data_IF_432808436809
#
_entry.id   IF_432808436809
#
_cell.length_a   1.000
_cell.length_b   1.000
_cell.length_c   1.000
_cell.angle_alpha   90.00
_cell.angle_beta   90.00
_cell.angle_gamma   90.00
#
_symmetry.space_group_name_H-M   'P 1'
#
loop_
_entity.id
_entity.type
_entity.pdbx_description
1 polymer ?
#
# COMPACT_ATOMS: atom_id res chain seq x y z
N UNK A 1 -16.14 2.95 -29.20
CA UNK A 1 -16.53 3.53 -27.55
C UNK A 1 -17.65 2.64 -27.40
N UNK A 2 -17.26 2.37 -26.47
CA UNK A 2 -18.28 1.49 -25.13
C UNK A 2 -18.75 2.63 -24.00
N UNK A 3 -19.91 2.65 -24.16
CA UNK A 3 -20.78 3.21 -23.00
C UNK A 3 -21.11 2.24 -21.40
N UNK A 4 -20.52 1.72 -20.78
CA UNK A 4 -20.42 1.35 -19.53
C UNK A 4 -21.73 1.81 -18.80
N UNK A 5 -22.71 0.86 -18.94
CA UNK A 5 -24.02 1.87 -17.78
C UNK A 5 -23.48 1.48 -15.88
N UNK A 6 -24.11 2.63 -15.44
CA UNK A 6 -23.92 2.84 -14.00
C UNK A 6 -23.58 1.99 -12.57
N UNK A 7 -23.53 0.54 -12.77
CA UNK A 7 -23.71 -0.61 -11.89
C UNK A 7 -22.47 -1.51 -11.71
N UNK A 8 -21.61 -1.79 -13.19
CA UNK A 8 -20.40 -2.70 -12.92
C UNK A 8 -19.31 -1.77 -12.42
N UNK A 9 -18.86 -2.36 -11.44
CA UNK A 9 -17.23 -2.23 -10.89
C UNK A 9 -16.15 -1.76 -12.24
N UNK A 10 -15.92 -1.29 -12.61
CA UNK A 10 -14.65 -1.04 -13.42
C UNK A 10 -13.49 -1.93 -13.24
N UNK A 11 -13.04 -2.50 -12.21
CA UNK A 11 -12.20 -3.44 -12.01
C UNK A 11 -12.78 -4.83 -12.85
N UNK A 12 -14.39 -5.36 -12.87
CA UNK A 12 -14.53 -6.73 -13.05
C UNK A 12 -14.06 -6.47 -14.28
N UNK A 13 -14.38 -5.66 -14.91
CA UNK A 13 -14.00 -5.52 -16.71
C UNK A 13 -12.95 -6.45 -17.03
N UNK A 14 -11.52 -5.79 -16.15
CA UNK A 14 -10.13 -6.17 -16.73
C UNK A 14 -9.81 -7.73 -15.78
N UNK A 15 -10.93 -8.05 -15.05
CA UNK A 15 -10.95 -9.90 -14.51
C UNK A 15 -11.36 -10.57 -15.23
N UNK A 16 -12.52 -10.14 -16.52
CA UNK A 16 -13.49 -10.67 -16.97
C UNK A 16 -12.74 -11.03 -18.11
N UNK A 17 -11.42 -9.84 -18.70
CA UNK A 17 -11.39 -9.85 -20.33
C UNK A 17 -10.24 -9.71 -20.30
N UNK A 18 -9.13 -10.12 -21.34
CA UNK A 18 -7.77 -9.88 -21.70
C UNK A 18 -8.39 -9.27 -22.28
N UNK A 19 -7.44 -7.56 -21.84
CA UNK A 19 -8.08 -6.57 -22.79
C UNK A 19 -6.63 -5.60 -23.06
N UNK A 20 -6.49 -6.18 -24.60
CA UNK A 20 -5.17 -6.45 -25.09
C UNK A 20 -4.37 -4.74 -26.22
N UNK A 21 -5.24 -3.64 -25.70
CA UNK A 21 -5.27 -2.51 -25.98
C UNK A 21 -5.34 -1.49 -25.37
N UNK A 22 -4.43 -0.33 -25.14
CA UNK A 22 -4.24 0.59 -24.31
C UNK A 22 -5.71 1.68 -24.02
N UNK A 23 -5.58 1.50 -22.37
CA UNK A 23 -6.52 2.53 -21.95
C UNK A 23 -6.63 3.12 -21.08
N UNK A 24 -7.35 4.72 -21.47
CA UNK A 24 -7.55 5.65 -20.53
C UNK A 24 -8.67 6.19 -20.63
N UNK A 25 -8.43 6.19 -18.89
CA UNK A 25 -9.47 6.38 -17.71
C UNK A 25 -10.16 8.19 -17.72
N UNK A 26 -11.36 7.91 -17.56
CA UNK A 26 -11.60 9.03 -17.39
C UNK A 26 -12.48 9.21 -16.30
N UNK A 27 -13.12 10.00 -15.30
CA UNK A 27 -13.53 10.15 -14.53
C UNK A 27 -14.01 11.61 -13.55
N UNK A 28 -14.80 11.36 -13.26
CA UNK A 28 -15.70 13.29 -12.25
C UNK A 28 -14.76 13.07 -10.28
N UNK A 29 -14.00 12.14 -10.06
CA UNK A 29 -13.36 11.85 -8.83
C UNK A 29 -12.29 11.37 -8.95
N UNK A 30 -11.46 12.01 -8.19
CA UNK A 30 -10.22 12.61 -7.84
C UNK A 30 -9.25 10.84 -7.51
N UNK A 31 -10.31 10.26 -6.72
CA UNK A 31 -10.24 9.43 -5.78
C UNK A 31 -9.08 7.71 -6.61
N UNK A 32 -10.27 7.81 -7.58
CA UNK A 32 -9.59 6.77 -8.53
C UNK A 32 -8.39 6.57 -9.07
N UNK A 33 -7.67 7.97 -9.67
CA UNK A 33 -6.54 7.90 -9.97
C UNK A 33 -5.79 6.36 -9.48
N UNK A 34 -5.48 5.93 -8.54
CA UNK A 34 -4.65 5.10 -7.93
C UNK A 34 -5.07 3.69 -8.17
N UNK A 35 -6.35 3.26 -8.67
CA UNK A 35 -7.22 1.62 -9.01
C UNK A 35 -6.83 1.71 -10.61
N UNK A 36 -6.98 3.21 -11.46
CA UNK A 36 -6.16 3.05 -12.97
C UNK A 36 -4.92 2.32 -12.99
N UNK A 37 -3.93 2.69 -12.32
CA UNK A 37 -2.73 2.37 -12.62
C UNK A 37 -2.56 1.10 -11.87
N UNK A 38 -3.44 -0.02 -11.44
CA UNK A 38 -3.17 -1.80 -11.44
C UNK A 38 -3.63 -2.43 -12.38
N UNK A 39 -4.51 -1.81 -13.54
CA UNK A 39 -5.37 -2.04 -14.29
C UNK A 39 -4.80 -2.02 -15.77
N UNK A 40 -3.09 -1.57 -15.95
CA UNK A 40 -2.43 -1.28 -17.12
C UNK A 40 -3.36 -0.17 -17.95
N UNK A 41 -4.05 0.98 -17.34
CA UNK A 41 -4.32 2.41 -17.81
C UNK A 41 -2.90 2.96 -17.94
N UNK A 42 -2.97 3.41 -19.60
CA UNK A 42 -1.91 4.23 -19.82
C UNK A 42 -1.98 5.84 -19.27
N UNK A 43 -3.28 6.27 -19.22
CA UNK A 43 -3.14 7.91 -18.29
C UNK A 43 -4.64 7.65 -17.97
N UNK A 44 -4.68 8.85 -17.20
CA UNK A 44 -5.96 8.99 -16.30
C UNK A 44 -6.25 10.76 -16.50
N UNK A 45 -7.88 11.04 -16.72
CA UNK A 45 -8.48 12.30 -17.23
C UNK A 45 -9.65 12.51 -16.05
N UNK A 46 -9.76 14.09 -15.87
CA UNK A 46 -10.40 14.11 -15.11
C UNK A 46 -11.93 14.66 -15.61
N UNK A 47 -12.80 14.41 -15.56
CA UNK A 47 -14.02 15.54 -15.95
C UNK A 47 -14.18 16.73 -15.36
N UNK A 48 -14.13 18.16 -16.15
CA UNK A 48 -14.50 18.16 -17.47
C UNK A 48 -12.90 17.67 -18.06
N UNK A 49 -12.90 16.76 -19.33
CA UNK A 49 -11.81 16.14 -19.70
C UNK A 49 -11.43 17.26 -20.82
N UNK A 50 -10.12 17.72 -20.09
CA UNK A 50 -9.10 18.75 -20.88
C UNK A 50 -8.74 18.42 -22.19
N UNK A 51 -8.35 19.17 -23.18
CA UNK A 51 -8.33 18.64 -24.93
C UNK A 51 -6.86 18.56 -24.80
N UNK A 52 -5.51 19.50 -24.34
CA UNK A 52 -4.35 19.28 -24.12
C UNK A 52 -3.93 18.13 -23.81
N UNK A 53 -4.67 17.43 -22.35
CA UNK A 53 -4.65 16.09 -21.50
C UNK A 53 -4.96 15.16 -22.34
N UNK A 54 -6.15 15.04 -23.44
CA UNK A 54 -6.52 14.20 -23.69
C UNK A 54 -5.43 14.00 -24.90
N UNK A 55 -5.17 14.80 -25.78
CA UNK A 55 -4.61 14.96 -26.84
C UNK A 55 -3.43 14.10 -26.65
N UNK A 56 -2.41 14.58 -25.25
CA UNK A 56 -1.56 14.03 -24.76
C UNK A 56 -1.48 12.67 -24.57
N UNK A 57 -2.61 11.99 -23.91
CA UNK A 57 -2.82 10.43 -23.53
C UNK A 57 -2.51 9.91 -24.90
N UNK A 58 -3.80 10.12 -25.80
CA UNK A 58 -4.26 9.69 -27.37
C UNK A 58 -2.73 10.03 -27.59
N UNK A 59 -1.62 10.63 -27.80
CA UNK A 59 -0.18 10.77 -28.67
C UNK A 59 0.23 9.21 -27.68
N UNK A 60 0.85 9.20 -26.37
CA UNK A 60 1.00 8.23 -25.78
C UNK A 60 0.89 6.57 -25.81
N UNK A 61 -0.62 6.75 -26.20
CA UNK A 61 -1.31 5.23 -26.63
C UNK A 61 -0.82 4.87 -27.89
N UNK A 62 -0.66 6.24 -28.85
CA UNK A 62 -0.62 5.60 -30.39
C UNK A 62 1.42 5.34 -30.61
N UNK A 63 2.02 6.11 -29.69
CA UNK A 63 3.39 5.20 -29.49
C UNK A 63 3.51 3.86 -29.07
N UNK A 64 2.82 3.59 -28.31
CA UNK A 64 2.70 2.37 -27.38
C UNK A 64 2.44 1.35 -28.08
N UNK A 65 1.24 1.63 -29.23
CA UNK A 65 0.82 1.18 -30.50
C UNK A 65 1.85 0.75 -31.01
N UNK A 66 2.21 1.88 -31.83
CA UNK A 66 3.51 1.64 -32.71
C UNK A 66 4.79 1.00 -32.46
N UNK A 67 5.16 0.92 -31.44
CA UNK A 67 6.24 0.40 -30.14
C UNK A 67 5.83 -0.99 -30.51
N UNK A 68 5.00 -2.18 -30.88
CA UNK A 68 4.68 -3.63 -30.69
C UNK A 68 5.93 -4.31 -31.39
N UNK A 69 7.16 -3.47 -32.06
CA UNK A 69 8.36 -3.95 -32.94
C UNK A 69 9.42 -4.25 -31.60
N UNK A 70 9.55 -3.18 -30.87
CA UNK A 70 10.87 -3.55 -29.91
C UNK A 70 10.39 -2.80 -28.48
N UNK A 71 10.58 -4.09 -27.69
CA UNK A 71 10.08 -3.12 -25.89
C UNK A 71 11.22 -3.07 -25.28
N UNK A 72 11.45 -1.48 -25.25
CA UNK A 72 12.83 -0.93 -23.99
C UNK A 72 13.54 -2.43 -23.54
N UNK A 73 14.60 -2.68 -23.59
CA UNK A 73 14.82 -3.48 -22.40
C UNK A 73 14.73 -3.79 -20.79
N UNK A 74 14.54 -2.57 -20.79
CA UNK A 74 13.87 -2.33 -19.23
C UNK A 74 12.51 -3.05 -19.31
N UNK A 75 11.67 -2.67 -20.13
CA UNK A 75 10.22 -3.68 -20.34
C UNK A 75 10.61 -4.90 -20.42
N UNK A 76 11.22 -5.45 -21.05
CA UNK A 76 11.66 -6.98 -20.91
C UNK A 76 11.79 -7.54 -19.27
N UNK A 77 13.12 -6.71 -18.97
CA UNK A 77 13.15 -7.45 -17.37
C UNK A 77 12.26 -7.00 -16.37
N UNK A 78 11.06 -5.91 -16.74
CA UNK A 78 9.59 -5.79 -15.67
C UNK A 78 9.16 -6.98 -16.06
N UNK A 79 8.87 -7.41 -17.43
CA UNK A 79 8.00 -8.76 -17.66
C UNK A 79 9.20 -10.00 -16.98
N UNK A 80 10.35 -10.15 -17.44
CA UNK A 80 10.79 -11.10 -16.55
C UNK A 80 10.21 -10.63 -14.85
N UNK A 81 10.16 -9.95 -14.28
CA UNK A 81 9.82 -9.78 -12.98
C UNK A 81 8.84 -10.65 -12.46
N UNK A 82 7.81 -9.89 -13.83
CA UNK A 82 6.02 -10.55 -13.36
C UNK A 82 6.43 -12.01 -14.33
N UNK A 83 7.22 -12.23 -14.87
CA UNK A 83 7.17 -13.96 -15.30
C UNK A 83 7.33 -14.53 -14.44
N UNK A 84 8.06 -14.52 -13.22
CA UNK A 84 9.20 -15.27 -12.42
C UNK A 84 8.31 -14.51 -10.66
N UNK A 85 7.46 -15.27 -10.28
CA UNK A 85 6.94 -15.10 -9.42
C UNK A 85 7.42 -14.97 -7.91
N UNK A 86 8.51 -15.68 -7.85
CA UNK A 86 9.82 -15.61 -6.80
C UNK A 86 10.74 -14.57 -6.76
N UNK A 87 10.49 -13.67 -7.67
CA UNK A 87 11.33 -12.49 -7.58
C UNK A 87 10.61 -11.06 -7.99
N UNK A 88 8.89 -11.07 -7.78
CA UNK A 88 8.35 -10.10 -7.60
C UNK A 88 8.45 -9.51 -6.14
N UNK A 89 9.63 -9.21 -5.79
CA UNK A 89 9.37 -8.55 -4.34
C UNK A 89 8.48 -7.20 -4.44
N UNK A 90 7.58 -7.75 -3.47
CA UNK A 90 6.41 -6.70 -3.74
C UNK A 90 7.33 -5.46 -2.86
N UNK A 91 7.10 -4.26 -3.71
CA UNK A 91 8.41 -2.96 -3.44
C UNK A 91 7.42 -2.11 -2.00
N UNK A 92 7.42 -2.93 -0.49
CA UNK A 92 7.03 -2.54 0.17
C UNK A 92 7.78 -0.87 0.47
N UNK A 93 6.93 -0.52 1.19
CA UNK A 93 6.92 1.06 1.89
C UNK A 93 8.78 1.32 2.25
N UNK A 94 9.79 2.23 1.94
CA UNK A 94 11.17 2.46 2.61
C UNK A 94 11.14 3.14 3.15
N UNK A 95 10.20 4.11 3.19
CA UNK A 95 10.13 5.01 4.13
C UNK A 95 8.75 6.05 3.95
N UNK A 96 8.51 6.25 5.01
CA UNK A 96 7.44 7.05 5.35
C UNK A 96 7.68 8.80 5.55
N UNK A 97 7.01 9.72 4.94
CA UNK A 97 7.45 11.26 5.71
C UNK A 97 6.25 11.75 5.99
N UNK A 98 7.00 12.30 7.25
CA UNK A 98 6.38 13.17 8.11
C UNK A 98 6.54 14.57 8.27
N UNK A 99 5.24 15.11 8.55
CA UNK A 99 5.29 16.56 8.46
C UNK A 99 5.84 16.89 10.23
N UNK A 100 6.66 17.70 10.58
CA UNK A 100 6.96 18.15 11.79
C UNK A 100 7.35 19.76 11.68
N UNK A 101 6.29 20.69 12.09
CA UNK A 101 6.20 22.22 12.27
C UNK A 101 6.44 22.77 10.57
N UNK A 102 7.16 23.33 10.43
CA UNK A 102 7.50 23.63 8.82
C UNK A 102 8.39 22.64 7.78
N UNK A 103 9.15 21.53 8.33
CA UNK A 103 9.69 20.82 8.07
C UNK A 103 8.95 18.94 7.33
N UNK A 104 9.55 18.76 6.39
CA UNK A 104 9.27 16.99 5.63
C UNK A 104 10.18 16.49 6.37
N UNK A 105 10.01 15.12 7.37
CA UNK A 105 10.98 14.32 7.72
C UNK A 105 10.69 13.08 7.01
N UNK A 106 11.74 12.67 6.44
CA UNK A 106 11.29 11.15 6.01
C UNK A 106 12.09 10.37 7.19
N UNK A 107 11.05 9.26 7.68
CA UNK A 107 11.59 8.49 8.58
C UNK A 107 11.29 6.56 7.99
N UNK A 108 12.89 6.06 7.59
CA UNK A 108 12.62 4.46 6.88
C UNK A 108 12.14 3.65 7.90
N UNK A 109 10.98 2.88 6.96
CA UNK A 109 10.31 1.60 7.52
C UNK A 109 10.89 0.76 8.36
N UNK A 110 12.40 0.47 8.40
CA UNK A 110 13.28 -0.48 9.25
C UNK A 110 13.35 0.95 10.73
N UNK A 111 13.24 1.73 10.89
CA UNK A 111 13.20 2.38 12.07
C UNK A 111 12.51 2.58 12.73
N UNK A 112 10.88 2.05 12.44
CA UNK A 112 9.80 2.37 12.80
C UNK A 112 9.45 0.94 13.35
N UNK A 113 8.92 0.95 14.79
CA UNK A 113 8.14 0.19 15.60
C UNK A 113 7.19 -0.16 15.60
N UNK A 114 6.30 0.64 15.51
CA UNK A 114 4.71 0.33 15.67
C UNK A 114 4.10 1.99 15.19
N UNK A 115 2.70 1.53 14.75
CA UNK A 115 1.67 2.06 14.16
C UNK A 115 0.64 1.88 15.25
N UNK A 116 0.07 2.86 15.45
CA UNK A 116 -1.40 3.31 16.69
C UNK A 116 -2.10 4.61 16.08
N UNK A 117 -3.26 3.75 15.71
CA UNK A 117 -4.43 4.50 15.79
C UNK A 117 -4.89 4.86 16.86
N UNK A 118 -4.82 6.71 17.55
CA UNK A 118 -5.82 7.08 18.47
C UNK A 118 -6.80 8.08 18.03
N UNK A 119 -6.91 9.37 18.20
CA UNK A 119 -7.77 10.03 17.06
C UNK A 119 -6.68 10.57 15.85
N UNK A 120 -6.09 10.72 15.90
CA UNK A 120 -5.00 10.84 14.76
C UNK A 120 -4.13 8.87 14.75
N UNK A 121 -3.53 8.67 13.24
CA UNK A 121 -2.19 7.94 13.20
C UNK A 121 -1.03 8.39 13.74
N UNK A 122 -0.29 7.74 14.88
CA UNK A 122 0.74 8.04 15.25
C UNK A 122 1.91 6.52 14.64
N UNK A 123 3.10 7.27 14.12
CA UNK A 123 4.24 6.35 13.72
C UNK A 123 5.15 6.36 15.19
N UNK A 124 5.53 5.24 15.64
CA UNK A 124 6.93 5.48 16.83
C UNK A 124 8.04 4.94 16.25
N UNK A 125 8.86 5.07 16.72
CA UNK A 125 10.48 4.69 15.81
C UNK A 125 10.97 3.63 17.01
N UNK A 126 11.83 2.91 16.81
CA UNK A 126 12.90 2.54 17.83
C UNK A 126 13.29 3.07 18.90
N UNK A 127 13.54 4.43 18.00
CA UNK A 127 14.13 5.49 19.33
C UNK A 127 13.52 5.92 20.12
N UNK A 128 11.99 6.32 19.94
CA UNK A 128 11.09 6.39 20.90
C UNK A 128 10.34 7.62 20.43
N UNK A 129 10.60 8.17 19.13
CA UNK A 129 10.41 9.30 18.23
C UNK A 129 8.79 9.50 18.24
N UNK A 130 8.16 10.13 18.31
CA UNK A 130 6.87 9.79 18.02
C UNK A 130 6.18 11.03 16.88
N UNK A 131 5.59 10.29 15.49
CA UNK A 131 4.90 11.24 14.46
C UNK A 131 3.80 11.27 14.03
N UNK A 132 2.79 12.04 13.59
CA UNK A 132 1.79 11.94 12.60
C UNK A 132 1.93 11.71 11.83
N UNK A 133 0.76 10.60 11.09
CA UNK A 133 0.83 10.24 9.68
C UNK A 133 -0.27 11.19 9.19
N UNK A 134 -0.30 11.66 7.53
CA UNK A 134 -1.54 12.08 7.29
C UNK A 134 -1.97 10.94 6.38
N UNK A 135 -2.66 9.56 7.01
CA UNK A 135 -3.30 8.69 6.79
C UNK A 135 -5.09 8.82 7.44
N UNK A 136 -5.30 7.97 6.73
CA UNK A 136 -7.15 8.12 7.06
C UNK A 136 -7.62 6.37 7.76
N UNK A 137 -6.65 5.35 7.45
CA UNK A 137 -6.99 4.37 7.72
C UNK A 137 -5.59 4.04 8.08
N UNK A 138 -5.36 2.40 9.18
CA UNK A 138 -4.65 1.75 8.68
C UNK A 138 -4.21 0.46 8.30
N UNK A 139 -5.10 -0.06 7.57
CA UNK A 139 -5.12 -0.63 6.15
C UNK A 139 -4.51 -0.05 5.00
N UNK A 140 -4.20 1.36 5.18
CA UNK A 140 -4.13 1.68 3.77
C UNK A 140 -2.06 1.73 4.08
N UNK A 141 -1.92 1.87 5.56
CA UNK A 141 -0.26 1.70 5.96
C UNK A 141 -0.29 0.07 5.81
N UNK A 142 -1.37 -1.38 6.37
CA UNK A 142 -1.15 -2.15 6.67
C UNK A 142 -0.66 -2.92 4.80
N UNK A 143 -0.88 -2.26 3.53
CA UNK A 143 -1.08 -2.22 2.67
C UNK A 143 0.52 -2.22 1.99
N UNK A 144 0.92 -1.45 2.78
CA UNK A 144 2.72 -0.91 2.12
C UNK A 144 3.40 -1.33 3.16
N UNK A 145 3.28 -2.38 4.08
CA UNK A 145 4.05 -2.70 4.73
C UNK A 145 4.93 -4.17 4.52
N UNK A 146 5.91 -4.75 4.43
CA UNK A 146 6.52 -5.78 4.69
C UNK A 146 5.79 -7.26 5.81
N UNK A 147 4.26 -7.52 5.38
CA UNK A 147 3.97 -8.19 6.22
C UNK A 147 4.64 -9.63 6.99
N UNK A 148 5.97 -9.58 6.64
CA UNK A 148 7.08 -10.75 7.40
C UNK A 148 7.57 -9.81 8.65
N UNK A 149 7.54 -8.50 8.01
CA UNK A 149 7.74 -7.77 9.40
C UNK A 149 6.80 -6.85 10.39
N UNK A 150 6.37 -7.03 9.85
CA UNK A 150 4.65 -6.00 10.29
C UNK A 150 3.52 -6.48 10.45
N UNK A 151 2.70 -6.50 11.80
CA UNK A 151 1.65 -7.55 12.03
C UNK A 151 0.38 -6.90 12.80
N UNK A 152 -0.56 -6.65 11.99
CA UNK A 152 -1.78 -6.35 12.60
C UNK A 152 -2.14 -6.66 13.52
N UNK A 153 -2.10 -5.92 14.90
CA UNK A 153 -2.59 -6.63 16.25
C UNK A 153 -4.11 -6.59 16.59
N UNK A 154 -4.31 -5.46 16.62
CA UNK A 154 -5.93 -5.34 16.31
C UNK A 154 -6.37 -4.05 15.47
N UNK A 155 -7.48 -3.42 15.07
CA UNK A 155 -7.98 -2.32 14.57
C UNK A 155 -7.36 -0.72 14.85
N UNK A 156 -6.57 -0.65 15.81
CA UNK A 156 -6.08 0.20 16.17
C UNK A 156 -4.06 0.34 16.51
N UNK A 157 -3.56 -0.70 16.23
CA UNK A 157 -2.20 -0.89 16.39
C UNK A 157 -1.49 -2.05 14.99
N UNK A 158 -0.55 -1.65 14.28
CA UNK A 158 0.28 -2.35 13.48
C UNK A 158 1.70 -2.59 14.21
N UNK A 159 2.47 -3.44 14.54
CA UNK A 159 4.20 -3.87 15.15
C UNK A 159 4.62 -4.40 14.78
N UNK A 160 5.92 -3.57 13.96
CA UNK A 160 7.30 -4.84 13.63
C UNK A 160 7.58 -5.79 14.73
N UNK A 161 7.93 -6.75 14.72
CA UNK A 161 8.44 -7.99 15.55
C UNK A 161 9.32 -7.71 16.15
N UNK A 162 10.15 -7.02 15.60
CA UNK A 162 11.61 -6.58 16.76
C UNK A 162 11.18 -5.97 17.57
N UNK A 163 9.99 -5.08 17.59
CA UNK A 163 9.72 -4.32 18.28
C UNK A 163 9.56 -4.80 19.63
N UNK A 164 9.03 -5.90 20.09
CA UNK A 164 8.74 -6.70 20.58
C UNK A 164 9.41 -7.21 21.86
N UNK A 165 9.46 -6.79 23.01
CA UNK A 165 10.21 -7.32 24.15
C UNK A 165 9.41 -8.71 24.43
N UNK A 166 8.18 -8.73 24.87
CA UNK A 166 7.63 -9.80 25.85
C UNK A 166 6.54 -9.74 25.24
N UNK A 167 5.89 -11.32 25.62
CA UNK A 167 4.18 -11.69 25.20
C UNK A 167 3.54 -12.28 26.30
N UNK A 168 2.38 -11.81 26.83
CA UNK A 168 1.89 -12.34 28.14
C UNK A 168 0.47 -12.77 27.24
N UNK A 169 -0.03 -13.94 27.65
CA UNK A 169 -1.46 -14.52 27.36
C UNK A 169 -2.00 -14.43 28.47
N UNK A 170 -3.59 -14.75 27.63
CA UNK A 170 -4.38 -13.85 29.01
C UNK A 170 -5.26 -15.46 28.84
N UNK A 171 -6.61 -15.39 29.81
CA UNK A 171 -7.67 -16.53 30.00
C UNK A 171 -8.12 -16.29 28.27
N UNK A 172 -8.49 -15.58 28.25
CA UNK A 172 -9.78 -15.16 27.49
C UNK A 172 -8.96 -15.03 25.74
N UNK A 173 -8.04 -15.77 26.02
CA UNK A 173 -7.45 -16.07 24.33
C UNK A 173 -6.93 -14.56 23.71
N UNK A 174 -7.20 -13.17 24.17
CA UNK A 174 -5.91 -12.20 24.23
C UNK A 174 -4.76 -12.49 24.85
N UNK A 175 -3.81 -11.29 23.93
CA UNK A 175 -2.52 -11.43 23.96
C UNK A 175 -1.73 -9.73 24.11
N UNK A 176 -1.20 -9.85 25.70
CA UNK A 176 -0.66 -8.18 25.85
C UNK A 176 1.18 -8.85 25.25
N UNK A 177 1.24 -7.56 24.12
CA UNK A 177 2.59 -7.45 23.57
C UNK A 177 3.12 -5.98 24.81
N UNK A 178 4.61 -6.21 24.89
CA UNK A 178 5.38 -5.17 25.58
C UNK A 178 6.51 -5.00 24.48
N UNK A 179 6.35 -3.92 24.39
CA UNK A 179 7.37 -3.00 23.81
C UNK A 179 8.96 -2.80 23.81
N UNK A 180 9.73 -3.02 23.47
CA UNK A 180 11.10 -2.57 24.04
C UNK A 180 11.69 -1.25 24.15
N UNK A 181 12.16 -0.54 25.19
CA UNK A 181 12.88 0.55 26.03
C UNK A 181 13.29 1.03 24.01
N UNK A 182 12.74 2.55 23.98
CA UNK A 182 12.74 3.04 25.04
C UNK A 182 10.88 3.61 25.19
N UNK A 183 10.03 2.60 24.25
CA UNK A 183 8.69 2.67 24.03
C UNK A 183 7.95 2.34 25.15
N UNK A 184 8.26 1.39 25.99
CA UNK A 184 7.78 0.32 27.00
C UNK A 184 6.15 0.31 27.12
N UNK A 185 5.43 0.59 25.82
CA UNK A 185 4.52 0.66 25.54
C UNK A 185 3.86 -0.70 25.81
N UNK A 186 2.13 -0.89 25.75
CA UNK A 186 1.59 -2.22 26.55
C UNK A 186 0.80 -2.36 24.81
N UNK A 187 0.53 -3.01 23.95
CA UNK A 187 -0.16 -3.32 22.94
C UNK A 187 -1.31 -4.79 22.90
N UNK A 188 -2.44 -4.74 22.79
CA UNK A 188 -2.93 -5.49 22.79
C UNK A 188 -3.18 -6.05 21.12
N UNK A 189 -3.21 -7.76 21.29
CA UNK A 189 -3.56 -8.70 20.24
C UNK A 189 -4.77 -8.93 20.36
N UNK A 190 -6.21 -8.39 19.44
CA UNK A 190 -7.34 -9.36 19.18
C UNK A 190 -7.10 -10.86 19.90
N UNK A 191 -8.71 -11.24 20.09
CA UNK A 191 -8.89 -12.66 20.48
C UNK A 191 -8.49 -13.49 18.89
N UNK A 192 -9.38 -12.31 17.55
CA UNK A 192 -8.94 -13.20 16.38
C UNK A 192 -8.41 -13.46 15.74
N UNK A 193 -6.86 -12.33 16.14
CA UNK A 193 -5.92 -11.94 15.57
C UNK A 193 -4.78 -12.89 16.44
N UNK A 194 -4.55 -12.88 17.29
CA UNK A 194 -4.01 -13.83 18.20
C UNK A 194 -3.33 -15.32 17.88
N UNK A 195 -4.50 -16.09 16.69
CA UNK A 195 -3.78 -17.10 16.56
C UNK A 195 -2.65 -17.51 15.45
N UNK A 196 -3.37 -16.08 14.70
CA UNK A 196 -2.84 -15.33 13.26
C UNK A 196 -1.15 -14.99 13.77
N UNK A 197 -1.08 -14.16 14.40
CA UNK A 197 -0.32 -13.63 15.18
C UNK A 197 0.95 -14.70 16.08
N UNK A 198 0.72 -15.81 16.57
CA UNK A 198 1.41 -16.96 17.31
C UNK A 198 2.20 -17.04 15.80
N UNK A 199 1.67 -17.74 14.71
CA UNK A 199 1.90 -17.98 13.53
C UNK A 199 3.16 -17.48 12.87
N UNK A 200 2.58 -16.23 12.99
CA UNK A 200 3.69 -14.97 12.07
C UNK A 200 4.96 -14.70 13.10
N UNK A 201 4.61 -14.72 14.41
CA UNK A 201 5.78 -14.36 15.25
C UNK A 201 6.45 -16.07 15.33
N UNK A 202 6.41 -16.95 15.46
CA UNK A 202 7.02 -18.26 15.20
C UNK A 202 7.95 -18.57 13.87
N UNK A 203 7.81 -17.58 12.74
CA UNK A 203 8.15 -18.00 11.71
C UNK A 203 9.97 -17.16 12.02
#
# INVERSE_FOLDING_TARGET
IYWLKKQQRESEIFERYQINCPVIFTTAYDEYAIKAFKVNGIDYLLKPVDTDELKRAIDKAREIVKSKASYPKDMQQLLQMIANPQSAATAYKEKFVVKQRNNWIPVFTKDIACFVRENLIYLYTFGGEKYILDFVTLEEIEELLDPRLYYRTNRQSIIHADAIQSIKPHENQKLTLTLKAPLKMQQDVSREKAPGFKKWFER
#
